data_IF_658837405846
#
_entry.id   IF_658837405846
#
_cell.length_a   1.000
_cell.length_b   1.000
_cell.length_c   1.000
_cell.angle_alpha   90.00
_cell.angle_beta   90.00
_cell.angle_gamma   90.00
#
_symmetry.space_group_name_H-M   'P 1'
#
loop_
_entity.id
_entity.type
_entity.pdbx_description
1 polymer ?
#
# COMPACT_ATOMS: atom_id res chain seq x y z
N UNK A 1 20.26 30.86 -3.93
CA UNK A 1 20.55 29.24 -3.82
C UNK A 1 18.87 29.08 -3.11
N UNK A 2 18.18 28.03 -3.36
CA UNK A 2 17.28 27.75 -2.36
C UNK A 2 17.50 27.00 -1.64
N UNK A 3 17.08 26.72 -0.32
CA UNK A 3 17.77 25.47 0.59
C UNK A 3 17.16 24.63 0.24
N UNK A 4 18.11 23.20 0.54
CA UNK A 4 17.82 21.78 -0.27
C UNK A 4 16.98 21.03 0.57
N UNK A 5 15.71 19.92 -0.02
CA UNK A 5 14.58 19.59 0.91
C UNK A 5 15.06 17.92 0.25
N UNK A 6 14.86 16.96 1.13
CA UNK A 6 15.22 15.64 0.91
C UNK A 6 13.10 14.85 1.43
N UNK A 7 12.54 14.65 0.11
CA UNK A 7 11.47 13.94 0.23
C UNK A 7 11.60 12.56 0.56
N UNK A 8 10.97 12.33 1.99
CA UNK A 8 11.24 10.78 1.73
C UNK A 8 10.15 10.34 2.03
N UNK A 9 10.00 9.27 0.72
CA UNK A 9 9.28 8.21 0.27
C UNK A 9 8.90 7.32 1.25
N UNK A 10 8.18 7.17 2.03
CA UNK A 10 7.93 6.09 2.82
C UNK A 10 6.92 4.75 2.15
N UNK A 11 7.52 2.97 2.31
CA UNK A 11 6.52 2.83 1.98
C UNK A 11 6.56 1.35 3.26
N UNK A 12 5.75 0.58 2.96
CA UNK A 12 5.88 -0.73 3.41
C UNK A 12 7.30 -1.77 3.77
N UNK A 13 7.48 -1.76 2.36
CA UNK A 13 8.68 -3.11 2.10
C UNK A 13 8.11 -3.93 2.02
N UNK A 14 8.57 -5.21 0.71
CA UNK A 14 8.32 -7.11 0.99
C UNK A 14 9.50 -7.36 1.03
N UNK A 15 10.23 -8.20 1.44
CA UNK A 15 10.83 -9.53 1.05
C UNK A 15 10.51 -10.13 -0.34
N UNK A 16 11.71 -10.07 -0.92
CA UNK A 16 12.22 -10.39 -2.18
C UNK A 16 11.53 -12.12 -2.43
N UNK A 17 12.42 -12.49 -1.67
CA UNK A 17 12.66 -13.75 -1.06
C UNK A 17 12.62 -14.56 0.10
N UNK A 18 11.67 -16.08 -0.35
CA UNK A 18 10.93 -16.51 0.99
C UNK A 18 12.24 -16.52 2.12
N UNK A 19 13.47 -16.79 2.18
CA UNK A 19 14.43 -16.96 2.43
C UNK A 19 14.62 -15.45 3.97
N UNK A 20 14.19 -14.26 3.34
CA UNK A 20 14.26 -13.35 4.41
C UNK A 20 13.13 -13.42 5.13
N UNK A 21 12.03 -14.02 5.07
CA UNK A 21 10.86 -13.84 5.88
C UNK A 21 10.90 -14.38 7.78
N UNK A 22 11.92 -14.85 7.97
CA UNK A 22 12.96 -15.21 9.28
C UNK A 22 12.79 -13.71 10.16
N UNK A 23 14.24 -12.80 9.35
CA UNK A 23 13.91 -11.30 9.80
C UNK A 23 12.90 -10.58 10.09
N UNK A 24 12.15 -10.43 8.73
CA UNK A 24 11.00 -9.56 8.45
C UNK A 24 10.06 -9.73 9.17
N UNK A 25 9.42 -11.14 9.82
CA UNK A 25 8.58 -11.59 10.50
C UNK A 25 9.03 -11.30 11.79
N UNK A 26 10.40 -11.17 12.35
CA UNK A 26 10.95 -10.87 13.49
C UNK A 26 10.63 -9.41 13.98
N UNK A 27 10.99 -8.58 12.72
CA UNK A 27 10.77 -6.91 13.28
C UNK A 27 9.10 -6.52 13.10
N UNK A 28 8.33 -7.29 12.13
CA UNK A 28 7.03 -7.10 12.24
C UNK A 28 6.31 -7.39 13.66
N UNK A 29 6.39 -8.10 14.11
CA UNK A 29 5.98 -9.25 15.32
C UNK A 29 6.85 -7.94 16.45
N UNK A 30 8.15 -7.34 16.56
CA UNK A 30 8.52 -6.31 17.54
C UNK A 30 7.57 -5.53 17.34
N UNK A 31 7.76 -4.58 16.35
CA UNK A 31 7.03 -3.29 15.91
C UNK A 31 4.98 -2.95 15.44
N UNK A 32 4.75 -4.52 15.06
CA UNK A 32 3.22 -4.08 14.68
C UNK A 32 2.47 -5.11 16.04
N UNK A 33 2.93 -6.50 15.85
CA UNK A 33 1.97 -7.48 16.73
C UNK A 33 2.06 -7.01 17.94
N UNK A 34 3.07 -6.44 18.30
CA UNK A 34 3.40 -5.46 20.14
C UNK A 34 2.47 -4.48 20.69
N UNK A 35 2.03 -4.18 18.94
CA UNK A 35 0.85 -3.04 19.35
C UNK A 35 -0.23 -3.89 19.52
N UNK A 36 -0.78 -4.90 19.16
CA UNK A 36 -2.37 -5.31 19.43
C UNK A 36 -2.12 -6.35 20.55
N UNK A 37 -0.98 -7.55 20.70
CA UNK A 37 -0.59 -8.75 21.48
C UNK A 37 0.72 -8.35 22.24
N UNK A 38 0.80 -8.84 23.44
CA UNK A 38 1.82 -8.77 24.16
C UNK A 38 2.55 -10.26 23.98
N UNK A 39 3.67 -10.40 23.30
CA UNK A 39 4.27 -11.82 23.31
C UNK A 39 5.62 -11.45 24.09
N UNK A 40 6.11 -12.84 25.04
CA UNK A 40 7.38 -12.79 25.22
C UNK A 40 8.19 -12.17 24.14
N UNK A 41 9.47 -11.76 25.07
CA UNK A 41 10.56 -11.40 23.51
C UNK A 41 11.40 -12.54 23.19
N UNK A 42 11.43 -13.82 23.75
CA UNK A 42 11.94 -14.96 23.43
C UNK A 42 10.67 -16.19 23.09
N UNK A 43 9.76 -15.38 22.45
CA UNK A 43 8.81 -16.18 21.99
C UNK A 43 8.84 -15.80 20.23
N UNK A 44 9.22 -14.51 20.07
CA UNK A 44 9.20 -13.28 18.95
C UNK A 44 10.12 -14.53 17.74
N UNK A 45 11.63 -15.27 18.15
CA UNK A 45 11.88 -15.36 17.03
C UNK A 45 11.98 -17.09 16.65
N UNK A 46 10.75 -17.63 17.71
CA UNK A 46 10.05 -19.20 17.32
C UNK A 46 9.15 -18.73 16.34
N UNK A 47 8.34 -18.26 16.78
CA UNK A 47 6.61 -17.84 16.12
C UNK A 47 7.29 -17.10 14.81
N UNK A 48 8.34 -16.32 14.31
CA UNK A 48 8.71 -15.76 13.39
C UNK A 48 9.29 -16.89 12.25
N UNK A 49 10.38 -17.61 12.37
CA UNK A 49 10.42 -18.78 11.55
C UNK A 49 9.32 -20.08 11.72
N UNK A 50 8.37 -20.03 12.32
CA UNK A 50 7.11 -20.80 12.08
C UNK A 50 6.83 -20.23 10.95
N UNK A 51 5.93 -18.75 11.25
CA UNK A 51 5.86 -18.38 9.94
C UNK A 51 6.29 -18.49 8.87
N UNK A 52 7.37 -17.91 8.58
CA UNK A 52 8.35 -17.96 7.70
C UNK A 52 8.13 -19.33 7.13
N UNK A 53 8.03 -20.54 7.69
CA UNK A 53 7.38 -21.68 6.79
C UNK A 53 6.28 -22.57 6.49
N UNK A 54 5.43 -21.60 7.23
CA UNK A 54 4.32 -21.26 6.87
C UNK A 54 4.23 -20.62 4.72
N UNK A 55 4.77 -19.39 4.84
CA UNK A 55 4.73 -18.65 4.12
C UNK A 55 5.51 -19.49 2.91
N UNK A 56 6.81 -19.46 2.93
CA UNK A 56 7.84 -20.59 2.10
C UNK A 56 7.11 -21.77 1.62
N UNK A 57 5.86 -22.46 2.15
CA UNK A 57 5.01 -23.74 1.14
C UNK A 57 3.78 -22.38 0.55
N UNK A 58 3.43 -21.18 1.17
CA UNK A 58 2.68 -20.83 0.06
C UNK A 58 3.29 -19.70 -1.33
N UNK A 59 4.19 -19.57 -1.02
CA UNK A 59 5.24 -19.32 -2.14
C UNK A 59 5.86 -20.15 -2.92
N UNK A 60 5.96 -21.23 -2.66
CA UNK A 60 6.63 -22.16 -2.97
C UNK A 60 5.57 -22.94 -4.24
N UNK A 61 4.27 -23.27 -3.57
CA UNK A 61 2.81 -23.24 -4.25
C UNK A 61 2.70 -22.68 -5.33
N UNK A 62 2.92 -21.30 -5.24
CA UNK A 62 2.54 -19.91 -6.26
C UNK A 62 3.50 -19.91 -7.47
N UNK A 63 4.17 -20.98 -7.50
CA UNK A 63 5.31 -21.27 -8.38
C UNK A 63 6.51 -20.58 -8.27
N UNK A 64 7.35 -20.40 -7.20
CA UNK A 64 8.30 -19.70 -6.38
C UNK A 64 8.11 -18.42 -6.93
N UNK A 65 7.12 -17.75 -6.27
CA UNK A 65 6.44 -16.76 -6.47
C UNK A 65 7.74 -15.58 -5.31
N UNK A 66 7.80 -14.24 -6.50
CA UNK A 66 8.80 -13.43 -6.26
C UNK A 66 8.14 -12.24 -6.16
N UNK A 67 8.15 -11.18 -4.76
CA UNK A 67 7.38 -9.94 -4.61
C UNK A 67 7.54 -8.91 -5.54
N UNK A 68 6.76 -8.14 -6.41
CA UNK A 68 7.72 -7.09 -7.34
C UNK A 68 7.99 -5.58 -6.51
N UNK A 69 7.09 -6.23 -5.32
CA UNK A 69 6.66 -4.84 -4.86
C UNK A 69 8.02 -3.73 -4.60
N UNK A 70 9.17 -4.04 -4.10
CA UNK A 70 9.88 -3.14 -4.06
C UNK A 70 10.97 -2.10 -5.34
N UNK A 71 10.88 -3.34 -6.66
CA UNK A 71 11.24 -2.95 -7.94
C UNK A 71 10.16 -1.55 -7.97
N UNK A 72 9.18 -2.03 -8.38
CA UNK A 72 7.83 -1.18 -8.22
C UNK A 72 7.97 0.20 -7.41
N UNK A 73 8.32 -0.13 -6.48
CA UNK A 73 8.84 0.93 -5.71
C UNK A 73 9.69 2.23 -5.58
N UNK A 74 10.40 1.54 -6.13
CA UNK A 74 12.21 2.16 -6.62
C UNK A 74 11.33 2.75 -8.18
N UNK A 75 10.75 2.46 -9.16
CA UNK A 75 10.62 2.99 -10.35
C UNK A 75 9.25 4.23 -10.05
N UNK A 76 8.63 3.97 -8.87
CA UNK A 76 7.64 4.98 -8.55
C UNK A 76 8.60 6.25 -7.81
N UNK A 77 9.48 5.51 -6.56
CA UNK A 77 10.37 6.94 -6.21
C UNK A 77 11.10 7.75 -7.46
N UNK A 78 11.79 7.16 -8.15
CA UNK A 78 12.55 7.50 -9.31
C UNK A 78 11.67 8.49 -10.33
N UNK A 79 10.29 8.04 -10.52
CA UNK A 79 9.35 8.78 -11.87
C UNK A 79 8.93 9.91 -10.67
N UNK A 80 8.54 9.72 -9.22
CA UNK A 80 8.30 11.16 -8.79
C UNK A 80 9.42 11.99 -8.82
N UNK A 81 10.94 11.75 -8.30
CA UNK A 81 12.41 12.23 -8.46
C UNK A 81 12.71 13.14 -9.90
N UNK A 82 12.11 12.85 -11.05
CA UNK A 82 12.11 13.04 -12.40
C UNK A 82 11.39 14.10 -12.36
N UNK A 83 10.18 14.39 -12.10
CA UNK A 83 9.12 15.65 -12.04
C UNK A 83 9.76 16.57 -10.82
N UNK A 84 10.26 16.26 -9.80
CA UNK A 84 10.96 17.13 -8.67
C UNK A 84 11.91 17.78 -9.27
N UNK A 85 12.91 16.70 -9.94
CA UNK A 85 14.12 17.66 -10.28
C UNK A 85 13.63 18.00 -11.48
N UNK A 86 12.80 17.77 -12.66
CA UNK A 86 12.48 19.10 -13.40
C UNK A 86 12.06 20.21 -13.22
N UNK A 87 11.68 20.42 -11.91
CA UNK A 87 11.04 21.82 -10.91
C UNK A 87 12.64 22.18 -10.16
N UNK A 88 12.92 21.31 -9.35
CA UNK A 88 13.95 22.13 -8.48
C UNK A 88 15.32 22.32 -8.55
N UNK A 89 15.83 20.95 -9.33
CA UNK A 89 17.34 20.57 -10.05
C UNK A 89 17.53 19.93 -9.08
N UNK A 90 18.85 20.05 -8.75
CA UNK A 90 19.91 18.90 -7.26
C UNK A 90 19.42 19.95 -5.92
N UNK A 91 18.20 20.69 -6.12
CA UNK A 91 18.30 21.21 -4.66
C UNK A 91 16.87 20.26 -4.09
N UNK A 92 16.34 19.47 -4.67
CA UNK A 92 14.93 17.94 -4.29
C UNK A 92 15.96 16.52 -4.50
N UNK A 93 15.93 15.81 -3.52
CA UNK A 93 16.16 14.87 -3.59
C UNK A 93 14.72 14.11 -3.35
N UNK A 94 14.90 12.60 -3.56
CA UNK A 94 13.80 11.55 -3.11
C UNK A 94 14.58 10.66 -3.25
N UNK A 95 14.35 9.89 -1.50
CA UNK A 95 14.73 8.81 -1.12
C UNK A 95 13.44 8.02 -0.28
N UNK A 96 13.76 6.87 -0.34
CA UNK A 96 12.77 6.00 -0.22
C UNK A 96 12.96 5.16 1.22
N UNK A 97 12.08 4.97 2.10
CA UNK A 97 12.25 3.72 3.32
C UNK A 97 11.27 3.04 3.32
N UNK A 98 11.34 1.92 4.11
CA UNK A 98 10.51 0.98 4.48
C UNK A 98 10.42 0.38 6.28
N UNK A 99 9.49 -0.34 6.25
CA UNK A 99 9.32 -0.31 7.60
C UNK A 99 10.06 -1.48 8.30
N UNK A 100 10.35 -2.45 7.24
CA UNK A 100 10.84 -3.87 8.15
C UNK A 100 11.94 -4.68 7.16
N UNK A 101 12.56 -3.77 6.07
CA UNK A 101 13.64 -4.43 4.89
C UNK A 101 14.53 -3.31 4.70
N UNK A 102 15.82 -3.90 5.56
CA UNK A 102 17.20 -3.36 4.98
C UNK A 102 17.50 -3.73 3.35
N UNK A 103 18.22 -2.45 2.78
CA UNK A 103 19.24 -1.43 4.21
C UNK A 103 18.18 -0.31 3.94
N UNK A 104 16.91 -0.22 3.52
CA UNK A 104 16.25 1.11 3.85
C UNK A 104 15.13 0.95 5.09
N UNK A 105 15.55 0.56 6.03
CA UNK A 105 15.08 1.23 7.71
C UNK A 105 15.49 2.40 7.85
N UNK A 106 14.20 3.52 8.70
CA UNK A 106 14.46 4.78 8.43
C UNK A 106 15.52 5.55 9.23
N UNK A 107 15.88 4.49 10.52
CA UNK A 107 17.21 5.01 10.68
C UNK A 107 18.26 4.96 9.65
N UNK A 108 18.75 3.97 8.95
CA UNK A 108 19.83 4.16 8.14
C UNK A 108 19.57 5.19 6.76
N UNK A 109 18.31 5.45 6.36
CA UNK A 109 18.06 6.16 5.26
C UNK A 109 17.99 7.49 6.10
N UNK A 110 17.53 8.30 7.23
CA UNK A 110 17.76 9.27 7.81
C UNK A 110 19.60 9.74 7.71
N UNK A 111 20.48 8.66 8.04
CA UNK A 111 21.82 9.03 7.87
C UNK A 111 21.94 9.51 6.91
N UNK A 112 21.96 8.57 5.93
CA UNK A 112 22.25 9.05 4.09
C UNK A 112 21.35 10.13 3.96
N UNK A 113 20.66 10.96 4.67
CA UNK A 113 19.79 12.09 4.53
C UNK A 113 20.99 12.99 4.94
N UNK A 114 21.17 12.93 6.50
CA UNK A 114 22.08 13.72 7.05
C UNK A 114 23.77 14.02 6.11
N UNK A 115 24.06 13.01 5.58
CA UNK A 115 25.23 12.65 4.87
C UNK A 115 25.47 13.32 3.84
N UNK A 116 24.31 13.54 3.32
CA UNK A 116 24.23 14.57 1.47
C UNK A 116 23.58 15.35 2.04
N UNK A 117 24.21 15.66 2.89
CA UNK A 117 23.68 17.33 3.89
C UNK A 117 22.07 18.21 3.48
N UNK A 118 20.98 17.45 3.38
CA UNK A 118 19.67 17.73 3.64
C UNK A 118 19.26 18.04 5.49
N UNK A 119 18.91 19.20 5.66
CA UNK A 119 18.81 19.68 6.85
C UNK A 119 17.14 19.86 6.90
N UNK A 120 16.46 19.69 5.49
CA UNK A 120 14.67 20.16 5.44
C UNK A 120 14.06 18.45 5.07
N UNK A 121 12.97 18.11 5.68
CA UNK A 121 12.70 16.75 5.46
C UNK A 121 11.13 16.97 5.21
N UNK A 122 10.28 16.77 3.94
CA UNK A 122 9.17 16.26 3.55
C UNK A 122 9.00 14.77 3.79
N UNK A 123 8.56 14.34 5.05
CA UNK A 123 8.01 12.68 4.62
C UNK A 123 6.70 12.47 3.85
N UNK A 124 6.27 11.38 2.84
CA UNK A 124 5.40 11.35 1.95
C UNK A 124 5.37 10.14 2.22
N UNK A 125 4.24 9.60 2.94
CA UNK A 125 4.25 8.13 2.81
C UNK A 125 3.51 7.81 1.47
N UNK A 126 4.12 6.75 0.85
CA UNK A 126 3.20 6.50 -0.46
C UNK A 126 2.36 4.97 -0.56
N UNK A 127 1.72 5.47 0.47
CA UNK A 127 0.44 4.28 0.99
C UNK A 127 -1.36 5.01 0.66
N UNK A 128 -1.78 4.51 0.37
CA UNK A 128 -3.02 5.15 -0.02
C UNK A 128 -3.91 5.68 1.19
N UNK A 129 -4.19 4.96 2.56
CA UNK A 129 -4.54 5.04 3.67
C UNK A 129 -3.51 5.49 4.95
N UNK A 130 -3.99 6.26 5.28
CA UNK A 130 -3.41 6.26 7.09
C UNK A 130 -3.87 5.07 8.21
N UNK A 131 -3.07 4.83 9.12
CA UNK A 131 -3.60 3.75 10.12
C UNK A 131 -1.75 3.57 10.83
N UNK A 132 -2.50 3.34 12.26
CA UNK A 132 -1.40 2.99 13.28
C UNK A 132 -0.04 1.70 12.36
N UNK A 133 -0.76 0.96 11.30
CA UNK A 133 0.43 -0.12 11.18
C UNK A 133 0.57 0.66 9.41
N UNK A 134 0.54 1.61 9.72
CA UNK A 134 1.11 2.13 8.18
C UNK A 134 1.73 3.66 8.07
N UNK A 135 1.51 4.65 8.17
CA UNK A 135 1.90 5.89 7.80
C UNK A 135 2.36 5.95 9.61
N UNK A 136 1.28 5.91 10.20
CA UNK A 136 1.87 5.79 11.65
C UNK A 136 2.82 4.82 12.55
N UNK A 137 3.38 3.86 11.98
CA UNK A 137 4.36 3.12 12.41
C UNK A 137 5.39 3.72 11.51
N UNK A 138 5.67 4.17 10.65
CA UNK A 138 7.01 4.88 10.34
C UNK A 138 7.36 6.16 10.69
N UNK A 139 6.00 6.96 10.96
CA UNK A 139 6.56 7.86 11.59
C UNK A 139 6.85 7.93 12.86
N UNK A 140 6.47 6.88 14.02
CA UNK A 140 7.44 6.09 15.33
C UNK A 140 8.55 6.01 15.28
N UNK A 141 8.85 5.06 13.75
CA UNK A 141 10.34 4.63 13.57
C UNK A 141 11.06 5.77 13.08
N UNK A 142 10.87 7.12 12.87
CA UNK A 142 11.15 8.45 12.31
C UNK A 142 11.23 9.39 13.38
N UNK A 143 10.56 9.12 14.12
CA UNK A 143 10.56 10.09 15.67
C UNK A 143 11.14 9.21 16.81
N UNK A 144 11.70 8.22 16.46
CA UNK A 144 12.63 7.45 17.57
C UNK A 144 13.86 7.70 17.21
N UNK A 145 14.13 7.45 15.68
CA UNK A 145 15.59 7.52 15.06
C UNK A 145 16.03 9.05 15.68
N UNK A 146 15.13 10.32 15.29
CA UNK A 146 15.45 11.56 15.67
C UNK A 146 15.63 11.79 17.09
N UNK A 147 15.02 10.97 17.84
CA UNK A 147 15.16 11.54 19.23
C UNK A 147 16.16 11.65 19.75
N UNK A 148 17.23 10.96 19.62
CA UNK A 148 18.88 11.05 20.70
C UNK A 148 19.36 12.12 20.12
N UNK A 149 19.25 12.24 18.14
CA UNK A 149 20.15 12.99 17.29
C UNK A 149 19.59 13.97 16.29
N UNK A 150 18.25 14.18 17.07
CA UNK A 150 17.48 14.91 15.75
C UNK A 150 18.15 16.77 15.49
N UNK A 151 18.84 16.87 16.02
CA UNK A 151 19.13 18.54 15.88
C UNK A 151 19.95 18.89 14.63
N UNK A 152 19.83 17.97 13.75
CA UNK A 152 20.77 18.33 12.74
C UNK A 152 19.24 18.62 11.99
N UNK A 153 18.40 18.33 11.83
CA UNK A 153 16.71 18.16 10.82
C UNK A 153 16.48 19.69 11.16
N UNK A 154 16.35 20.24 10.77
CA UNK A 154 15.92 22.00 10.90
C UNK A 154 14.93 22.10 11.08
N UNK A 155 14.50 21.58 10.07
CA UNK A 155 12.55 21.41 9.66
C UNK A 155 12.26 20.30 8.62
N UNK A 156 10.67 19.86 9.57
CA UNK A 156 9.89 18.59 8.73
C UNK A 156 8.53 19.14 8.63
N UNK A 157 7.78 18.37 8.00
CA UNK A 157 6.74 18.31 7.50
C UNK A 157 6.22 16.71 6.97
N UNK A 158 5.11 16.55 6.91
CA UNK A 158 4.01 15.73 6.54
C UNK A 158 3.16 15.58 5.79
N UNK A 159 3.10 14.97 4.51
CA UNK A 159 2.06 14.64 3.69
C UNK A 159 1.13 13.84 4.08
N UNK A 160 -0.01 14.34 4.19
CA UNK A 160 -0.78 12.98 4.71
C UNK A 160 -1.44 12.05 3.54
N UNK A 161 -1.90 10.73 3.61
CA UNK A 161 -2.27 10.20 2.66
C UNK A 161 -3.04 10.20 1.53
N UNK A 162 -3.38 10.00 0.04
CA UNK A 162 -3.77 10.57 -0.56
C UNK A 162 -5.31 10.01 -0.88
N UNK A 163 -5.94 9.33 -0.21
CA UNK A 163 -7.12 8.79 -0.21
C UNK A 163 -8.49 9.69 -0.54
N UNK A 164 -8.08 10.54 -0.14
CA UNK A 164 -9.34 11.68 -0.19
C UNK A 164 -9.21 12.78 -1.35
N UNK A 165 -7.74 12.60 -2.49
CA UNK A 165 -7.70 13.40 -3.25
C UNK A 165 -8.42 12.84 -4.68
N UNK A 166 -9.16 13.95 -4.90
CA UNK A 166 -10.46 13.67 -6.11
C UNK A 166 -9.64 13.59 -7.48
N UNK A 167 -8.76 13.60 -7.91
CA UNK A 167 -7.78 13.36 -8.82
C UNK A 167 -6.87 11.96 -8.81
N UNK A 168 -6.89 11.76 -7.76
CA UNK A 168 -6.46 10.55 -7.21
C UNK A 168 -7.40 8.92 -7.67
N UNK A 169 -8.71 9.41 -6.90
CA UNK A 169 -9.68 8.92 -7.21
C UNK A 169 -10.39 8.74 -8.62
N UNK A 170 -10.09 9.76 -9.59
CA UNK A 170 -10.24 9.70 -10.79
C UNK A 170 -9.10 8.86 -11.42
N UNK A 171 -8.40 9.05 -11.03
CA UNK A 171 -7.65 8.05 -11.51
C UNK A 171 -7.65 6.66 -11.62
N UNK A 172 -8.23 6.29 -10.50
CA UNK A 172 -8.24 4.67 -9.69
C UNK A 172 -9.12 4.28 -10.94
N UNK A 173 -11.01 4.91 -11.16
CA UNK A 173 -11.64 4.93 -12.10
C UNK A 173 -11.35 4.91 -13.48
N UNK A 174 -10.75 5.58 -13.97
CA UNK A 174 -10.11 5.35 -15.19
C UNK A 174 -9.18 3.96 -15.44
N UNK A 175 -8.33 3.86 -14.55
CA UNK A 175 -7.83 2.46 -14.37
C UNK A 175 -8.56 1.52 -14.27
N UNK A 176 -9.30 1.38 -13.26
CA UNK A 176 -10.80 0.26 -13.35
C UNK A 176 -11.28 0.10 -14.39
N UNK A 177 -11.74 1.03 -15.35
CA UNK A 177 -12.47 0.97 -16.18
C UNK A 177 -11.68 0.26 -18.21
N UNK A 178 -10.78 1.42 -17.87
CA UNK A 178 -9.45 0.72 -18.71
C UNK A 178 -9.07 -1.08 -18.55
N UNK A 179 -8.70 -1.28 -17.29
CA UNK A 179 -8.83 -2.97 -17.15
C UNK A 179 -10.21 -3.54 -17.28
N UNK A 180 -11.42 -3.01 -17.16
CA UNK A 180 -12.82 -3.89 -17.40
C UNK A 180 -12.95 -3.50 -19.23
N UNK A 181 -12.35 -3.15 -19.76
CA UNK A 181 -12.91 -2.07 -20.84
C UNK A 181 -12.58 -3.92 -21.73
N UNK A 182 -11.63 -5.12 -22.28
CA UNK A 182 -12.18 -6.19 -22.47
C UNK A 182 -12.84 -6.36 -22.24
N UNK A 183 -13.68 -7.02 -21.09
CA UNK A 183 -15.17 -7.48 -20.88
C UNK A 183 -16.45 -6.81 -21.56
N UNK A 184 -16.52 -5.31 -21.44
CA UNK A 184 -17.19 -5.19 -22.01
C UNK A 184 -17.45 -5.49 -24.21
N UNK A 185 -16.65 -6.06 -24.74
CA UNK A 185 -16.61 -7.05 -25.65
C UNK A 185 -17.35 -7.86 -25.75
N UNK A 186 -17.85 -9.05 -25.08
CA UNK A 186 -18.67 -10.02 -24.06
C UNK A 186 -19.98 -9.45 -23.46
N UNK A 187 -19.77 -8.86 -22.27
CA UNK A 187 -20.74 -8.55 -21.43
C UNK A 187 -21.26 -7.03 -21.44
N UNK A 188 -22.95 -7.20 -21.10
CA UNK A 188 -23.13 -6.07 -20.72
C UNK A 188 -22.86 -5.33 -19.69
N UNK A 189 -22.39 -3.72 -19.55
CA UNK A 189 -22.13 -3.52 -18.12
C UNK A 189 -23.05 -4.11 -16.60
N UNK A 190 -23.94 -4.27 -16.96
CA UNK A 190 -24.70 -4.76 -15.75
C UNK A 190 -24.76 -6.22 -15.65
N UNK A 191 -23.94 -6.95 -16.17
CA UNK A 191 -23.84 -8.32 -16.49
C UNK A 191 -22.18 -8.16 -15.84
N UNK A 192 -21.20 -7.37 -15.10
CA UNK A 192 -19.99 -7.13 -14.99
C UNK A 192 -20.05 -6.56 -13.64
N UNK A 193 -19.47 -7.15 -12.94
CA UNK A 193 -19.45 -6.84 -11.30
C UNK A 193 -18.05 -6.31 -11.14
N UNK A 194 -17.37 -6.07 -9.93
CA UNK A 194 -16.19 -5.02 -10.10
C UNK A 194 -16.11 -5.27 -7.93
N UNK A 195 -15.47 -6.28 -7.90
CA UNK A 195 -14.99 -6.61 -6.45
C UNK A 195 -13.54 -5.29 -6.02
N UNK A 196 -14.09 -4.31 -5.19
CA UNK A 196 -13.09 -3.20 -4.99
C UNK A 196 -12.24 -3.44 -3.98
N UNK A 197 -10.62 -4.01 -3.91
CA UNK A 197 -10.02 -5.31 -2.81
C UNK A 197 -9.51 -3.45 -2.24
N UNK A 198 -9.57 -3.82 -0.71
CA UNK A 198 -9.02 -3.02 0.36
C UNK A 198 -8.17 -3.91 1.00
N UNK A 199 -7.18 -3.29 1.74
CA UNK A 199 -6.45 -4.35 2.93
C UNK A 199 -7.57 -4.76 4.23
N UNK A 200 -7.39 -5.60 4.34
CA UNK A 200 -8.31 -6.20 5.58
C UNK A 200 -8.14 -4.87 7.16
N UNK A 201 -8.94 -4.90 7.30
CA UNK A 201 -8.51 -4.03 8.80
C UNK A 201 -9.35 -4.83 10.24
N UNK A 202 -8.79 -5.08 11.24
CA UNK A 202 -9.28 -5.66 12.39
C UNK A 202 -10.58 -4.68 12.81
N UNK A 203 -11.51 -4.82 13.42
CA UNK A 203 -12.67 -4.18 14.52
C UNK A 203 -12.07 -4.09 15.79
N UNK A 204 -11.32 -4.68 16.38
CA UNK A 204 -11.60 -4.95 18.13
C UNK A 204 -9.95 -4.22 18.51
N UNK A 205 -9.54 -3.17 18.51
CA UNK A 205 -8.38 -2.26 18.13
C UNK A 205 -8.35 -1.39 19.49
N UNK A 206 -9.25 -2.01 20.31
CA UNK A 206 -8.97 -0.77 21.81
C UNK A 206 -8.91 0.62 21.54
N UNK A 207 -9.37 1.64 20.54
CA UNK A 207 -8.94 2.53 20.37
C UNK A 207 -8.37 2.66 19.05
N UNK A 208 -7.05 1.82 18.72
CA UNK A 208 -5.86 2.43 17.29
C UNK A 208 -6.93 2.75 16.14
N UNK A 209 -6.44 3.70 15.94
CA UNK A 209 -6.87 3.96 14.36
C UNK A 209 -6.45 2.83 13.22
N UNK A 210 -6.93 1.91 12.61
CA UNK A 210 -6.81 1.06 12.06
C UNK A 210 -6.74 1.43 10.19
N UNK A 211 -7.37 2.70 9.95
CA UNK A 211 -7.93 2.90 8.89
C UNK A 211 -8.77 2.44 7.94
N UNK A 212 -9.81 1.87 8.67
CA UNK A 212 -10.83 1.32 8.51
C UNK A 212 -12.25 2.10 8.18
N UNK A 213 -12.43 3.48 8.60
CA UNK A 213 -13.12 4.98 8.11
C UNK A 213 -12.57 4.97 7.05
N UNK A 214 -11.14 5.28 6.72
CA UNK A 214 -10.73 6.08 5.64
C UNK A 214 -10.50 5.20 4.29
N UNK A 215 -10.27 3.88 4.14
CA UNK A 215 -10.89 2.91 3.23
C UNK A 215 -12.14 2.52 3.24
N UNK A 216 -13.28 2.80 4.40
CA UNK A 216 -14.58 2.87 3.77
C UNK A 216 -14.90 3.73 2.70
N UNK A 217 -14.54 5.05 3.00
CA UNK A 217 -14.65 6.32 2.44
C UNK A 217 -14.50 6.27 0.81
N UNK A 218 -13.12 5.85 1.25
CA UNK A 218 -12.75 5.47 -0.65
C UNK A 218 -13.40 4.51 -1.32
N UNK A 219 -13.51 3.60 -0.55
CA UNK A 219 -14.69 2.38 -1.29
C UNK A 219 -16.10 3.23 -1.68
N UNK A 220 -16.57 4.08 -0.98
CA UNK A 220 -17.67 4.66 -1.63
C UNK A 220 -17.18 5.90 -2.25
N UNK A 221 -16.30 6.28 -2.17
CA UNK A 221 -16.12 7.65 -3.53
C UNK A 221 -15.89 6.87 -4.54
N UNK A 222 -15.11 5.25 -4.34
CA UNK A 222 -14.97 4.76 -6.06
C UNK A 222 -16.22 4.26 -6.45
N UNK A 223 -16.90 3.76 -5.68
CA UNK A 223 -18.10 2.98 -5.89
C UNK A 223 -19.59 4.08 -6.58
N UNK A 224 -19.30 5.07 -6.01
CA UNK A 224 -20.21 6.39 -6.56
C UNK A 224 -20.38 6.92 -7.64
N UNK A 225 -18.83 6.79 -8.11
CA UNK A 225 -17.95 7.05 -9.38
C UNK A 225 -18.82 6.32 -10.69
N UNK A 226 -18.58 5.16 -9.88
CA UNK A 226 -18.84 3.52 -11.18
C UNK A 226 -20.57 3.20 -10.96
N UNK A 227 -21.43 3.23 -9.90
CA UNK A 227 -22.37 2.32 -9.86
C UNK A 227 -23.36 2.73 -10.93
N UNK A 228 -23.27 3.92 -12.02
CA UNK A 228 -24.29 4.31 -12.66
C UNK A 228 -23.70 3.64 -14.22
N UNK A 229 -22.74 2.74 -13.55
CA UNK A 229 -22.47 2.21 -15.62
C UNK A 229 -22.52 0.58 -15.07
N UNK A 230 -21.70 0.53 -13.55
CA UNK A 230 -22.10 -0.72 -12.96
C UNK A 230 -22.88 -1.05 -11.72
N UNK A 231 -23.27 -1.78 -12.16
CA UNK A 231 -25.02 -1.75 -10.90
C UNK A 231 -24.24 -2.72 -9.76
N UNK A 232 -23.79 -3.79 -10.01
CA UNK A 232 -22.97 -5.04 -9.29
C UNK A 232 -21.50 -4.70 -8.77
N UNK A 233 -21.14 -3.93 -7.09
CA UNK A 233 -19.95 -3.71 -6.32
C UNK A 233 -20.28 -3.84 -5.55
N UNK A 234 -19.05 -4.17 -5.08
CA UNK A 234 -18.76 -4.97 -3.45
C UNK A 234 -17.34 -4.47 -3.35
N UNK A 235 -17.43 -3.86 -1.78
CA UNK A 235 -15.87 -4.05 -1.14
C UNK A 235 -15.50 -5.36 -1.17
N UNK A 236 -14.22 -5.78 -1.19
CA UNK A 236 -13.73 -6.94 -0.84
C UNK A 236 -12.49 -6.86 0.05
N UNK A 237 -12.33 -6.86 1.50
CA UNK A 237 -11.28 -6.78 2.15
C UNK A 237 -10.38 -8.12 1.86
N UNK A 238 -8.95 -7.80 1.52
CA UNK A 238 -8.07 -8.76 2.02
C UNK A 238 -7.68 -9.18 3.19
N UNK A 239 -8.08 -9.90 4.18
CA UNK A 239 -8.09 -9.85 5.79
C UNK A 239 -7.21 -11.26 6.12
N UNK A 240 -5.82 -10.62 6.64
CA UNK A 240 -4.96 -11.64 7.27
C UNK A 240 -5.70 -13.13 8.22
N UNK A 241 -5.12 -14.11 7.69
CA UNK A 241 -6.04 -15.32 8.80
C UNK A 241 -5.44 -15.41 10.26
N UNK A 242 -5.67 -13.83 10.98
CA UNK A 242 -5.14 -14.33 12.75
C UNK A 242 -6.34 -13.96 13.07
N UNK A 243 -6.84 -14.57 14.42
CA UNK A 243 -8.02 -14.56 14.89
C UNK A 243 -8.29 -12.88 15.66
N UNK A 244 -9.61 -12.88 15.61
CA UNK A 244 -10.16 -11.71 15.54
C UNK A 244 -11.32 -11.15 14.83
N UNK A 245 -12.24 -10.13 14.86
CA UNK A 245 -12.90 -9.57 14.18
C UNK A 245 -12.42 -8.65 13.33
N UNK A 246 -12.94 -8.56 11.91
CA UNK A 246 -11.93 -8.78 10.23
C UNK A 246 -13.39 -7.44 9.63
N UNK A 247 -12.76 -6.68 9.11
CA UNK A 247 -13.82 -6.22 8.14
C UNK A 247 -14.31 -7.19 6.72
N UNK A 248 -16.02 -7.15 6.23
CA UNK A 248 -16.59 -8.20 5.76
C UNK A 248 -17.39 -7.02 4.77
N UNK A 249 -17.56 -7.92 3.40
CA UNK A 249 -17.33 -9.03 2.91
C UNK A 249 -15.78 -9.40 2.95
N UNK A 250 -15.25 -10.48 3.14
CA UNK A 250 -13.87 -10.70 2.79
C UNK A 250 -13.67 -11.07 1.10
N UNK A 251 -12.48 -10.99 0.38
CA UNK A 251 -12.37 -10.98 -1.12
C UNK A 251 -13.56 -12.44 -1.80
N UNK A 252 -13.05 -13.64 -0.74
CA UNK A 252 -14.00 -15.18 -0.95
C UNK A 252 -15.55 -14.87 -1.35
N UNK A 253 -15.95 -14.37 -0.33
CA UNK A 253 -17.43 -13.85 0.30
C UNK A 253 -18.01 -12.93 -0.63
N UNK A 254 -17.21 -11.65 -0.85
CA UNK A 254 -17.40 -10.70 -2.14
C UNK A 254 -17.63 -11.08 -3.37
N UNK A 255 -16.80 -12.25 -4.18
CA UNK A 255 -17.06 -12.75 -5.14
C UNK A 255 -17.71 -13.87 -5.31
N UNK A 256 -18.64 -14.57 -4.07
CA UNK A 256 -19.96 -15.43 -4.13
C UNK A 256 -21.30 -14.37 -4.25
N UNK A 257 -21.11 -13.58 -3.11
CA UNK A 257 -22.58 -12.18 -3.16
C UNK A 257 -22.67 -12.00 -4.37
N UNK A 258 -21.60 -11.63 -5.52
CA UNK A 258 -21.46 -10.78 -6.58
C UNK A 258 -22.18 -11.84 -7.21
N UNK A 259 -21.60 -12.79 -7.62
CA UNK A 259 -22.24 -14.10 -8.70
C UNK A 259 -23.50 -14.59 -8.16
N UNK A 260 -23.88 -14.35 -6.89
CA UNK A 260 -25.21 -15.00 -6.48
C UNK A 260 -26.35 -13.79 -6.94
N UNK A 261 -25.85 -12.65 -7.40
CA UNK A 261 -26.11 -11.00 -7.91
C UNK A 261 -26.66 -11.32 -9.41
N UNK A 262 -25.86 -12.52 -10.04
CA UNK A 262 -26.08 -12.60 -11.41
C UNK A 262 -24.75 -12.35 -12.38
N UNK A 263 -23.73 -11.77 -11.68
CA UNK A 263 -22.38 -11.41 -12.33
C UNK A 263 -22.20 -13.05 -13.51
N UNK A 264 -21.98 -12.39 -14.20
CA UNK A 264 -21.09 -13.56 -15.48
C UNK A 264 -19.56 -12.54 -15.50
N UNK A 265 -18.82 -11.83 -14.96
CA UNK A 265 -17.59 -11.71 -15.41
C UNK A 265 -17.83 -10.74 -13.63
N UNK A 266 -16.55 -10.67 -13.36
CA UNK A 266 -15.87 -9.85 -11.74
C UNK A 266 -14.63 -9.87 -12.17
N UNK A 267 -14.82 -8.04 -12.42
CA UNK A 267 -13.33 -7.40 -12.01
C UNK A 267 -13.14 -7.11 -10.24
N UNK A 268 -11.46 -7.71 -9.87
CA UNK A 268 -11.00 -7.64 -8.55
C UNK A 268 -10.07 -6.51 -8.97
N UNK A 269 -10.20 -4.97 -8.10
CA UNK A 269 -9.60 -4.06 -8.34
C UNK A 269 -9.00 -3.37 -7.48
N UNK A 270 -7.88 -4.10 -6.54
CA UNK A 270 -7.08 -3.67 -5.12
C UNK A 270 -6.87 -2.46 -5.09
N UNK A 271 -7.97 -1.20 -4.83
CA UNK A 271 -7.85 -0.04 -4.77
C UNK A 271 -7.18 0.94 -3.43
N UNK A 272 -7.35 -0.52 -2.56
CA UNK A 272 -6.34 0.20 -1.49
C UNK A 272 -5.00 0.11 -1.68
N UNK A 273 -4.16 -0.06 -2.81
CA UNK A 273 -2.86 -0.10 -2.76
C UNK A 273 -2.45 0.38 -4.19
N UNK A 274 -1.59 1.59 -4.09
CA UNK A 274 -0.30 1.48 -5.22
C UNK A 274 0.57 1.06 -6.02
N UNK A 275 0.81 0.00 -5.53
CA UNK A 275 2.06 -0.48 -5.80
C UNK A 275 1.80 -2.15 -5.63
N UNK A 276 2.20 -3.05 -6.64
CA UNK A 276 1.54 -4.70 -6.27
C UNK A 276 2.79 -4.93 -5.28
N UNK A 277 1.76 -6.17 -4.35
CA UNK A 277 2.70 -6.92 -3.59
C UNK A 277 1.91 -8.31 -3.10
N UNK A 278 2.73 -9.09 -2.50
CA UNK A 278 1.73 -10.44 -2.55
C UNK A 278 -0.06 -10.79 -2.00
N UNK A 279 -0.11 -9.26 -1.22
CA UNK A 279 -1.23 -9.76 -1.34
C UNK A 279 -2.57 -9.04 -2.32
N UNK A 280 -2.16 -8.34 -3.00
CA UNK A 280 -2.69 -8.03 -4.47
C UNK A 280 -2.61 -8.80 -5.53
N UNK A 281 -1.79 -9.63 -4.89
CA UNK A 281 -1.72 -10.92 -6.09
C UNK A 281 -1.84 -12.38 -5.82
N UNK A 282 -1.50 -12.91 -4.57
CA UNK A 282 -1.67 -14.15 -4.00
C UNK A 282 -2.96 -13.81 -3.63
N UNK A 283 -3.57 -13.24 -2.84
CA UNK A 283 -4.60 -13.55 -2.10
C UNK A 283 -5.66 -12.77 -3.33
N UNK A 284 -5.90 -12.30 -3.78
CA UNK A 284 -6.87 -12.08 -5.12
C UNK A 284 -6.55 -13.39 -5.71
N UNK A 285 -5.45 -13.95 -6.43
CA UNK A 285 -5.10 -14.96 -7.16
C UNK A 285 -6.09 -16.39 -6.52
N UNK A 286 -6.10 -16.51 -5.10
CA UNK A 286 -6.45 -17.59 -4.78
C UNK A 286 -7.89 -17.51 -4.78
N UNK A 287 -8.80 -16.03 -4.67
CA UNK A 287 -9.82 -15.93 -4.43
C UNK A 287 -10.60 -16.83 -5.97
N UNK A 288 -10.14 -16.17 -7.08
CA UNK A 288 -10.08 -16.33 -8.75
C UNK A 288 -9.77 -17.42 -9.35
N UNK A 289 -9.39 -18.70 -8.26
CA UNK A 289 -9.11 -20.01 -8.62
C UNK A 289 -10.01 -20.34 -8.08
N UNK A 290 -10.68 -20.17 -6.88
CA UNK A 290 -11.49 -20.84 -6.36
C UNK A 290 -13.17 -20.69 -7.72
N UNK A 291 -13.34 -19.72 -8.10
CA UNK A 291 -14.34 -19.23 -8.54
C UNK A 291 -14.22 -19.27 -10.39
N UNK A 292 -13.29 -19.11 -10.93
CA UNK A 292 -13.26 -19.25 -12.29
C UNK A 292 -13.88 -20.17 -12.92
N UNK A 293 -14.02 -21.30 -12.82
CA UNK A 293 -15.14 -22.10 -13.38
C UNK A 293 -16.82 -22.36 -13.37
N UNK A 294 -16.62 -21.04 -12.58
CA UNK A 294 -18.37 -20.70 -12.71
C UNK A 294 -18.64 -18.83 -12.99
N UNK A 295 -17.48 -18.03 -13.47
CA UNK A 295 -17.81 -16.94 -13.42
C UNK A 295 -16.41 -16.16 -14.09
N UNK A 296 -16.20 -15.42 -14.92
CA UNK A 296 -15.43 -15.28 -15.88
C UNK A 296 -14.34 -14.26 -14.89
N UNK A 297 -13.01 -14.25 -14.85
CA UNK A 297 -12.64 -13.40 -13.79
C UNK A 297 -11.31 -12.34 -14.72
N UNK A 298 -11.10 -11.41 -13.55
CA UNK A 298 -10.20 -10.61 -13.88
C UNK A 298 -9.56 -9.64 -13.24
N UNK A 299 -8.53 -9.94 -12.93
CA UNK A 299 -7.37 -9.23 -12.03
C UNK A 299 -7.32 -8.24 -12.93
N UNK A 300 -7.51 -7.27 -11.86
CA UNK A 300 -6.47 -5.74 -12.44
C UNK A 300 -5.44 -5.75 -11.58
N UNK A 301 -4.26 -4.96 -12.03
CA UNK A 301 -3.05 -4.65 -11.42
C UNK A 301 -3.75 -3.29 -10.31
N UNK A 302 -2.86 -2.60 -9.60
CA UNK A 302 -2.83 -1.86 -9.29
C UNK A 302 -1.96 -0.42 -10.44
N UNK A 303 -2.04 0.79 -9.70
CA UNK A 303 -1.16 1.45 -10.20
C UNK A 303 -0.13 1.82 -10.76
N UNK A 304 0.78 1.07 -10.11
CA UNK A 304 2.37 1.12 -9.65
C UNK A 304 2.93 2.46 -10.83
N UNK A 305 3.44 2.15 -11.23
CA UNK A 305 4.71 3.12 -11.99
C UNK A 305 3.60 3.86 -13.11
N UNK A 306 2.03 3.56 -12.90
CA UNK A 306 1.55 4.83 -13.72
C UNK A 306 2.19 6.35 -13.95
N UNK A 307 2.61 6.77 -15.18
CA UNK A 307 2.93 8.29 -15.52
C UNK A 307 2.20 9.25 -15.18
N UNK A 308 0.79 9.15 -15.07
CA UNK A 308 -0.35 9.93 -14.71
C UNK A 308 -0.45 10.03 -12.50
N UNK A 309 -0.04 8.97 -12.02
CA UNK A 309 0.12 9.02 -10.43
C UNK A 309 1.29 9.32 -10.18
N UNK A 310 2.78 9.02 -11.27
CA UNK A 310 3.34 10.15 -10.31
C UNK A 310 3.67 11.29 -10.64
N UNK A 311 3.47 11.94 -11.82
CA UNK A 311 2.68 13.45 -12.14
C UNK A 311 2.47 13.70 -10.65
N UNK A 312 0.94 13.21 -10.66
CA UNK A 312 0.59 13.56 -9.46
C UNK A 312 1.07 13.59 -8.16
N UNK A 313 1.60 12.62 -7.51
CA UNK A 313 2.54 12.69 -7.00
C UNK A 313 3.56 13.61 -6.12
N UNK A 314 4.20 13.83 -7.52
CA UNK A 314 5.26 15.24 -7.49
C UNK A 314 4.58 16.32 -7.03
N UNK A 315 3.34 16.33 -7.83
CA UNK A 315 2.76 18.09 -7.75
C UNK A 315 1.96 17.83 -6.55
N UNK A 316 1.82 17.16 -5.91
CA UNK A 316 1.51 17.03 -4.26
C UNK A 316 2.09 17.62 -3.22
N UNK A 317 3.02 16.86 -3.94
CA UNK A 317 4.51 17.24 -2.01
C UNK A 317 5.43 18.92 -2.31
N UNK A 318 5.30 18.95 -3.79
CA UNK A 318 5.47 20.55 -4.28
C UNK A 318 5.35 21.41 -3.02
N UNK A 319 3.86 22.06 -2.61
CA UNK A 319 3.91 23.11 -2.03
C UNK A 319 4.33 22.94 -0.68
N UNK A 320 4.89 21.70 -0.29
CA UNK A 320 5.52 21.23 1.18
C UNK A 320 7.20 21.62 1.09
N UNK A 321 7.59 21.24 -0.48
CA UNK A 321 9.05 21.74 -0.57
C UNK A 321 8.91 23.08 -0.81
N UNK A 322 7.78 23.52 -1.64
CA UNK A 322 8.16 25.42 -1.48
C UNK A 322 7.77 26.03 -0.57
N UNK A 323 7.35 25.72 0.48
CA UNK A 323 7.23 25.78 1.89
C UNK A 323 8.55 25.62 2.64
N UNK A 324 9.05 24.89 2.73
CA UNK A 324 10.91 24.45 3.44
C UNK A 324 11.28 25.18 2.47
N UNK A 325 11.75 25.46 1.28
CA UNK A 325 12.61 26.60 0.78
C UNK A 325 12.25 27.95 0.84
N UNK A 326 11.21 28.22 1.08
CA UNK A 326 10.96 29.96 1.77
C UNK A 326 11.60 30.07 2.74
#
# INVERSE_FOLDING_TARGET
MGERVAVLLTGYGEVEHYDEFAEYNERSFRLLVSKSIKFPDFAIPFLSRRLERQQRKEWHAANHYHSPHNDIFERQRAGIETHLEAAYGDDVAVYKTYNFVEPFLPDQVLAHIQADGYDRIVIYPWLVVDSVFTSGLVLEQINKSLSPNGQWVRDMRYLPSFWERDDFQQRLVDHIEDGIAPLLERYAPVQIAIALCLHGCPLETKGMETGVRESTALYYAIQERLIHKYPLISAAWMNHPVPGKWTTPDVDQAAKNLMTLGAKAIAFAPIGFVTENHETQLDIGYTIDKVSDRVECRHLSTLNDDPELLRLGAEWVKPLVDELRS
#
